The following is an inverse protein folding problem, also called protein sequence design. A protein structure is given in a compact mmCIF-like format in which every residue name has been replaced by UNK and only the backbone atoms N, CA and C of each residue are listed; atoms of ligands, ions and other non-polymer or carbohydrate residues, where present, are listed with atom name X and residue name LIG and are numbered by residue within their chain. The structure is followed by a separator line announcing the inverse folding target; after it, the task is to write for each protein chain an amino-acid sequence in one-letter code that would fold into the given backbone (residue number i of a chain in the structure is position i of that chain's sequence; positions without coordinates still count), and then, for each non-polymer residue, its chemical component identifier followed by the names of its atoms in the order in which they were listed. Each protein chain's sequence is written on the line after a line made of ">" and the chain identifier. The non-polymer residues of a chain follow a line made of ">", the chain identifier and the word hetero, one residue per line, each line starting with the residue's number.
data_IF_031938806014
#
_entry.id   IF_031938806014
#
_cell.length_a   1.000
_cell.length_b   1.000
_cell.length_c   1.000
_cell.angle_alpha   90.00
_cell.angle_beta   90.00
_cell.angle_gamma   90.00
#
_symmetry.space_group_name_H-M   'P 1'
#
loop_
_entity.id
_entity.type
_entity.pdbx_description
1 polymer ?
#
# COMPACT_ATOMS: atom_id res chain seq x y z
N UNK A 1 4.19 7.27 -10.47
CA UNK A 1 5.52 7.03 -9.30
C UNK A 1 5.03 8.22 -7.81
N UNK A 2 4.11 7.49 -6.68
CA UNK A 2 3.71 8.04 -5.45
C UNK A 2 3.78 6.77 -4.42
N UNK A 3 4.84 7.30 -3.15
CA UNK A 3 4.53 6.76 -2.29
C UNK A 3 4.03 7.45 -0.95
N UNK A 4 3.28 7.16 -0.58
CA UNK A 4 2.16 7.98 0.51
C UNK A 4 2.27 6.79 1.83
N UNK A 5 3.30 7.12 2.59
CA UNK A 5 3.74 6.35 3.93
C UNK A 5 4.18 7.34 4.96
N UNK A 6 3.21 7.94 5.89
CA UNK A 6 3.03 8.25 6.72
C UNK A 6 4.18 7.98 7.99
N UNK A 7 5.24 7.42 7.38
CA UNK A 7 6.35 6.43 8.45
C UNK A 7 7.69 6.93 7.85
N UNK A 8 8.44 7.21 8.50
CA UNK A 8 10.30 7.06 7.87
C UNK A 8 10.73 5.81 7.83
N UNK A 9 11.75 6.08 7.39
CA UNK A 9 12.61 4.04 7.04
C UNK A 9 13.42 4.23 8.44
N UNK A 10 13.46 3.14 8.99
CA UNK A 10 13.76 2.56 10.05
C UNK A 10 15.21 1.59 9.78
N UNK A 11 16.25 2.51 10.03
CA UNK A 11 17.60 1.96 9.83
C UNK A 11 18.42 1.21 10.91
N UNK A 12 17.46 0.64 12.01
CA UNK A 12 18.21 -0.36 13.29
C UNK A 12 16.96 -1.69 13.09
N UNK A 13 16.11 -1.05 12.34
CA UNK A 13 15.11 -2.40 11.89
C UNK A 13 15.77 -3.93 11.74
N UNK A 14 16.04 -4.52 12.55
CA UNK A 14 16.77 -6.32 12.73
C UNK A 14 15.09 -7.31 12.89
N UNK A 15 16.18 -8.56 12.45
CA UNK A 15 15.59 -9.93 12.85
C UNK A 15 14.24 -9.72 11.70
N UNK A 16 13.48 -11.03 12.05
CA UNK A 16 12.32 -10.87 10.96
C UNK A 16 12.42 -11.39 9.76
N UNK A 17 13.26 -11.49 9.18
CA UNK A 17 14.12 -12.62 8.28
C UNK A 17 13.35 -13.05 7.51
N UNK A 18 12.56 -14.08 8.44
CA UNK A 18 12.03 -15.12 7.64
C UNK A 18 10.18 -15.00 7.43
N UNK A 19 9.68 -13.89 8.18
CA UNK A 19 8.00 -13.25 7.93
C UNK A 19 8.85 -12.12 7.12
N UNK A 20 9.52 -11.63 6.59
CA UNK A 20 9.82 -11.15 5.39
C UNK A 20 10.15 -11.58 4.10
N UNK A 21 10.59 -12.46 4.10
CA UNK A 21 10.84 -13.93 2.67
C UNK A 21 9.54 -14.17 2.47
N UNK A 22 8.33 -15.00 3.53
CA UNK A 22 7.30 -15.34 3.31
C UNK A 22 6.82 -14.16 3.11
N UNK A 23 6.39 -13.06 3.68
CA UNK A 23 6.11 -11.66 2.99
C UNK A 23 6.33 -11.36 1.38
N UNK A 24 7.23 -11.23 1.12
CA UNK A 24 7.84 -11.10 -0.54
C UNK A 24 7.71 -12.55 -0.94
N UNK A 25 7.56 -13.62 -0.87
CA UNK A 25 7.00 -14.78 -1.43
C UNK A 25 5.39 -14.28 -1.85
N UNK A 26 4.74 -14.03 -0.72
CA UNK A 26 3.08 -14.39 -0.95
C UNK A 26 2.86 -13.11 -1.88
N UNK A 27 3.52 -12.06 -1.66
CA UNK A 27 3.10 -10.79 -2.52
C UNK A 27 3.84 -10.53 -4.05
N UNK A 28 5.11 -11.26 -3.68
CA UNK A 28 5.97 -10.77 -4.89
C UNK A 28 5.65 -11.04 -6.52
N UNK A 29 6.04 -10.42 -7.45
CA UNK A 29 6.02 -10.47 -8.66
C UNK A 29 6.33 -11.49 -9.78
N UNK A 30 5.55 -12.76 -9.10
CA UNK A 30 5.68 -13.99 -9.97
C UNK A 30 4.54 -13.51 -10.86
N UNK A 31 4.91 -13.61 -12.31
CA UNK A 31 3.82 -13.32 -13.42
C UNK A 31 2.86 -14.63 -13.13
N UNK A 32 1.96 -14.10 -13.19
CA UNK A 32 0.61 -14.49 -12.98
C UNK A 32 0.33 -15.77 -14.06
N UNK A 33 0.17 -17.31 -13.69
CA UNK A 33 -0.12 -18.21 -15.00
C UNK A 33 -0.91 -17.07 -16.17
N UNK A 34 -0.97 -17.47 -17.07
CA UNK A 34 -1.38 -16.84 -18.43
C UNK A 34 -2.72 -16.33 -18.24
N UNK A 35 -3.18 -15.32 -18.06
CA UNK A 35 -4.30 -14.72 -18.58
C UNK A 35 -5.57 -14.76 -17.27
N UNK A 36 -4.66 -14.44 -15.84
CA UNK A 36 -5.37 -13.79 -14.60
C UNK A 36 -4.84 -12.85 -13.94
N UNK A 37 -5.09 -11.68 -13.57
CA UNK A 37 -4.57 -10.80 -13.22
C UNK A 37 -5.40 -10.92 -11.89
N UNK A 38 -4.41 -11.17 -10.34
CA UNK A 38 -4.44 -11.99 -9.32
C UNK A 38 -4.06 -10.76 -8.41
N UNK A 39 -4.91 -9.77 -7.54
CA UNK A 39 -4.19 -8.81 -6.37
C UNK A 39 -3.76 -9.65 -5.53
N UNK A 40 -3.10 -9.79 -5.07
CA UNK A 40 -2.01 -10.53 -4.03
C UNK A 40 -2.52 -9.83 -2.54
N UNK A 41 -2.57 -10.55 -1.75
CA UNK A 41 -3.28 -10.16 -0.29
C UNK A 41 -2.77 -10.95 0.70
N UNK A 42 -1.91 -10.44 1.56
CA UNK A 42 -1.32 -10.76 2.55
C UNK A 42 -2.23 -9.88 3.68
N UNK A 43 -1.74 -10.86 5.57
CA UNK A 43 -2.45 -10.16 6.46
C UNK A 43 -1.66 -10.61 7.51
N UNK A 44 -0.97 -9.65 8.09
CA UNK A 44 -0.09 -9.70 9.09
C UNK A 44 -0.29 -9.26 10.50
N UNK A 45 -0.59 -10.92 11.56
CA UNK A 45 -1.33 -10.96 12.57
C UNK A 45 -0.35 -11.42 13.69
N UNK A 46 -0.82 -11.37 15.14
CA UNK A 46 -0.18 -11.24 15.82
C UNK A 46 -0.60 -10.62 17.87
N UNK A 47 -0.37 -10.81 18.40
CA UNK A 47 -0.35 -9.48 19.72
C UNK A 47 0.19 -8.35 19.51
N UNK A 48 -0.67 -7.35 19.85
CA UNK A 48 -0.15 -6.32 20.26
C UNK A 48 1.05 -5.84 20.89
N UNK A 49 1.81 -4.29 19.75
CA UNK A 49 3.29 -4.11 19.99
C UNK A 49 4.49 -4.78 19.61
N UNK A 50 4.07 -5.92 18.94
CA UNK A 50 5.03 -7.21 18.07
C UNK A 50 5.98 -6.77 17.14
N UNK A 51 5.13 -5.21 16.66
CA UNK A 51 6.15 -5.00 15.29
C UNK A 51 5.72 -5.07 14.34
N UNK A 52 3.89 -5.23 14.11
CA UNK A 52 3.37 -5.37 12.69
C UNK A 52 3.67 -4.51 11.73
N UNK A 53 3.61 -3.52 12.05
CA UNK A 53 3.74 -2.47 11.43
C UNK A 53 4.96 -1.82 10.60
N UNK A 54 5.84 -2.51 11.44
CA UNK A 54 7.04 -2.20 11.18
C UNK A 54 7.56 -2.92 10.63
N UNK A 55 7.48 -4.39 10.37
CA UNK A 55 7.66 -5.29 9.06
C UNK A 55 6.89 -4.71 8.02
N UNK A 56 5.68 -4.42 7.89
CA UNK A 56 4.72 -3.83 6.79
C UNK A 56 6.06 -2.83 6.08
N UNK A 57 6.23 -2.05 7.16
CA UNK A 57 7.25 -0.89 6.66
C UNK A 57 8.20 -1.21 5.48
N UNK A 58 9.10 -2.63 6.56
CA UNK A 58 10.13 -2.82 5.84
C UNK A 58 9.83 -3.40 4.58
N UNK A 59 8.78 -4.11 4.34
CA UNK A 59 8.89 -4.58 3.19
C UNK A 59 8.34 -3.50 2.04
N UNK A 60 8.01 -2.36 2.18
CA UNK A 60 7.25 -1.29 1.56
C UNK A 60 8.69 -0.65 1.11
N UNK A 61 9.88 -0.41 1.67
CA UNK A 61 11.05 -0.03 1.64
C UNK A 61 11.64 -1.03 0.61
N UNK A 62 11.70 -2.28 1.38
CA UNK A 62 12.90 -3.17 -0.04
C UNK A 62 11.89 -3.22 -1.05
N UNK A 63 10.53 -2.95 -1.19
CA UNK A 63 9.77 -3.26 -2.47
C UNK A 63 10.28 -2.29 -3.77
N UNK A 64 10.21 -0.97 -2.35
CA UNK A 64 11.00 0.60 -3.48
C UNK A 64 12.33 0.20 -4.10
N UNK A 65 13.05 0.35 -2.95
CA UNK A 65 14.69 0.20 -3.20
C UNK A 65 14.96 -0.97 -3.89
N UNK A 66 14.59 -2.09 -3.64
CA UNK A 66 15.28 -3.44 -4.04
C UNK A 66 14.62 -4.19 -5.15
N UNK A 67 13.64 -4.24 -5.64
CA UNK A 67 12.74 -4.94 -6.04
C UNK A 67 12.33 -4.14 -7.50
N UNK A 68 11.47 -2.87 -7.61
CA UNK A 68 10.66 -2.33 -8.46
C UNK A 68 10.42 -0.98 -8.18
N UNK A 69 11.03 0.00 -8.42
CA UNK A 69 11.27 1.68 -8.19
C UNK A 69 9.90 2.07 -8.69
N UNK A 70 9.00 1.28 -9.93
CA UNK A 70 8.01 1.75 -10.98
C UNK A 70 6.70 1.43 -10.17
N UNK A 71 6.70 0.71 -8.55
CA UNK A 71 5.29 0.45 -7.61
C UNK A 71 5.22 1.51 -7.20
N UNK A 72 4.18 2.11 -7.10
CA UNK A 72 3.11 2.93 -6.40
C UNK A 72 2.92 2.53 -4.86
N UNK A 73 2.99 2.95 -3.79
CA UNK A 73 2.22 2.41 -2.56
C UNK A 73 1.80 3.40 -1.94
N UNK A 74 0.74 3.05 -1.27
CA UNK A 74 -0.37 3.39 -0.83
C UNK A 74 -0.64 3.31 0.66
N UNK A 75 -0.34 3.74 1.79
CA UNK A 75 -0.88 3.34 3.04
C UNK A 75 -1.90 3.93 3.99
N UNK A 76 -2.90 3.24 4.35
CA UNK A 76 -4.49 3.50 4.62
C UNK A 76 -4.36 3.38 5.96
N UNK A 77 -4.61 4.23 6.75
CA UNK A 77 -4.54 4.08 8.03
C UNK A 77 -6.29 3.91 8.51
N UNK A 78 -6.78 2.31 8.73
CA UNK A 78 -8.15 2.51 9.30
C UNK A 78 -8.18 2.40 10.66
N UNK A 79 -7.02 2.65 11.61
CA UNK A 79 -7.79 2.86 13.20
C UNK A 79 -8.78 3.36 13.09
N UNK A 80 -9.43 4.63 12.66
CA UNK A 80 -10.57 4.88 12.75
C UNK A 80 -11.32 5.75 11.40
N UNK A 81 -12.49 5.55 11.46
CA UNK A 81 -13.63 6.59 9.99
C UNK A 81 -12.80 7.83 9.40
N UNK A 82 -11.95 8.71 10.43
CA UNK A 82 -11.68 9.83 10.17
C UNK A 82 -9.96 9.59 9.69
N UNK A 83 -9.51 8.72 10.43
CA UNK A 83 -8.00 8.55 9.74
C UNK A 83 -7.98 7.98 8.79
N UNK A 84 -8.78 6.69 8.54
CA UNK A 84 -9.10 6.04 6.79
C UNK A 84 -9.23 7.57 5.91
N UNK A 85 -10.45 8.48 6.17
CA UNK A 85 -10.63 9.36 5.05
C UNK A 85 -9.29 10.19 4.81
N UNK A 86 -9.01 10.77 5.77
CA UNK A 86 -7.60 11.42 5.48
C UNK A 86 -6.36 10.79 4.54
N UNK A 87 -6.61 9.39 5.22
CA UNK A 87 -5.89 8.71 4.16
C UNK A 87 -6.09 8.67 2.79
N UNK A 88 -6.92 8.42 2.36
CA UNK A 88 -7.93 7.78 0.85
C UNK A 88 -7.79 9.88 0.28
N UNK A 89 -8.04 10.88 0.95
CA UNK A 89 -7.80 12.17 0.48
C UNK A 89 -6.30 12.79 0.42
N UNK A 90 -5.54 12.32 1.26
CA UNK A 90 -3.99 12.03 0.79
C UNK A 90 -3.21 11.27 -0.31
N UNK A 91 -3.78 10.07 -0.37
CA UNK A 91 -3.58 9.84 -1.72
C UNK A 91 -4.23 10.08 -3.10
N UNK A 92 -5.62 11.15 -2.77
CA UNK A 92 -6.18 11.07 -4.02
C UNK A 92 -5.77 12.86 -3.86
N UNK A 93 -5.23 13.17 -3.31
CA UNK A 93 -4.12 14.98 -3.45
C UNK A 93 -3.25 14.81 -4.16
N UNK A 94 -2.08 13.53 -3.51
CA UNK A 94 -1.00 13.64 -3.96
C UNK A 94 -1.10 12.28 -5.53
N UNK A 95 -2.12 11.61 -6.28
CA UNK A 95 -2.70 11.48 -7.30
C UNK A 95 -3.09 12.43 -8.14
N UNK A 96 -3.41 13.90 -7.36
CA UNK A 96 -4.27 14.83 -8.44
C UNK A 96 -5.81 14.26 -8.94
N UNK A 97 -6.46 13.36 -8.51
CA UNK A 97 -7.49 12.48 -9.03
C UNK A 97 -8.61 13.53 -8.95
N UNK A 98 -9.15 13.63 -10.67
CA UNK A 98 -10.21 14.36 -10.44
C UNK A 98 -11.16 14.67 -9.35
N UNK A 99 -11.49 16.04 -9.02
CA UNK A 99 -12.90 15.84 -8.35
C UNK A 99 -12.49 15.66 -6.79
N UNK A 100 -11.39 15.88 -6.08
CA UNK A 100 -11.40 15.31 -4.65
C UNK A 100 -11.36 16.44 -3.94
N UNK A 101 -11.57 17.34 -4.23
CA UNK A 101 -12.14 18.80 -3.97
C UNK A 101 -13.74 18.82 -3.59
N UNK A 102 -14.35 18.47 -4.81
CA UNK A 102 -15.83 18.66 -4.96
C UNK A 102 -16.74 18.06 -3.71
N UNK A 103 -17.51 19.28 -3.63
CA UNK A 103 -18.57 19.35 -2.58
C UNK A 103 -19.31 18.08 -2.72
N UNK A 104 -19.53 17.20 -1.89
CA UNK A 104 -20.57 15.88 -1.50
C UNK A 104 -19.86 14.77 -2.16
N UNK A 105 -18.53 14.62 -2.79
CA UNK A 105 -17.49 13.62 -3.59
C UNK A 105 -17.21 13.15 -2.25
N UNK A 106 -17.29 11.67 -2.34
CA UNK A 106 -17.09 10.86 -1.06
C UNK A 106 -15.85 10.69 -1.84
N UNK A 107 -14.49 10.51 -0.76
CA UNK A 107 -13.40 10.65 -1.59
C UNK A 107 -12.78 8.77 -1.13
N UNK A 108 -13.24 8.46 -0.50
CA UNK A 108 -12.95 6.62 -0.47
C UNK A 108 -13.37 6.06 -1.20
N UNK A 109 -14.20 6.68 -2.08
CA UNK A 109 -15.26 6.07 -3.69
C UNK A 109 -14.10 6.15 -4.98
N UNK A 110 -14.08 7.67 -4.98
CA UNK A 110 -13.77 8.02 -5.95
C UNK A 110 -11.99 7.55 -6.08
N UNK A 111 -11.15 7.43 -4.24
CA UNK A 111 -9.82 6.54 -4.70
C UNK A 111 -9.80 4.93 -5.27
N UNK A 112 -11.52 4.74 -4.54
CA UNK A 112 -11.60 3.44 -5.15
C UNK A 112 -11.76 3.37 -6.60
N UNK A 113 -12.56 3.78 -7.76
CA UNK A 113 -12.74 3.78 -8.50
C UNK A 113 -11.27 3.96 -9.43
N UNK A 114 -10.71 5.11 -9.02
CA UNK A 114 -9.28 5.61 -9.50
C UNK A 114 -8.41 4.00 -9.55
N UNK A 115 -8.61 3.81 -8.21
CA UNK A 115 -7.27 2.31 -8.36
C UNK A 115 -8.08 1.48 -9.38
N UNK A 116 -9.08 1.04 -9.51
CA UNK A 116 -9.84 0.34 -10.61
C UNK A 116 -9.33 0.62 -11.89
N UNK A 117 -9.08 1.96 -12.17
CA UNK A 117 -9.06 2.67 -13.66
C UNK A 117 -7.46 2.26 -14.44
N UNK A 118 -7.18 2.06 -15.28
CA UNK A 118 -6.06 2.48 -15.93
C UNK A 118 -5.06 3.57 -15.86
N UNK A 119 -5.81 4.42 -15.24
CA UNK A 119 -5.16 5.53 -15.01
C UNK A 119 -4.17 5.57 -13.53
N UNK A 120 -4.59 4.75 -12.83
CA UNK A 120 -3.58 4.41 -11.69
C UNK A 120 -2.08 3.85 -11.93
N UNK A 121 -2.41 3.88 -13.15
CA UNK A 121 -1.20 2.80 -13.62
C UNK A 121 -1.39 1.08 -13.76
N UNK A 122 -0.60 0.45 -14.75
CA UNK A 122 -0.42 -1.20 -15.16
C UNK A 122 -0.68 -1.37 -14.02
N UNK A 123 -2.04 -1.75 -13.03
CA UNK A 123 -2.32 -2.76 -11.89
C UNK A 123 -1.23 -3.08 -10.65
N UNK A 124 -0.63 -2.58 -10.52
CA UNK A 124 1.00 -2.74 -9.37
C UNK A 124 0.71 -1.62 -8.49
N UNK A 125 -0.19 -1.19 -8.33
CA UNK A 125 -0.60 -0.50 -6.80
C UNK A 125 -1.06 -1.85 -5.50
N UNK A 126 0.15 -1.42 -4.79
CA UNK A 126 -0.13 -1.85 -3.37
C UNK A 126 -0.67 -1.08 -2.60
N UNK A 127 -1.98 -1.65 -1.84
CA UNK A 127 -2.39 -1.11 -1.09
C UNK A 127 -1.92 -1.62 0.74
N UNK A 128 -1.18 -0.99 1.35
CA UNK A 128 -1.14 -1.52 2.50
C UNK A 128 -2.07 -1.17 3.81
N UNK A 129 -3.18 -1.85 4.36
CA UNK A 129 -3.48 -1.96 5.18
C UNK A 129 -3.33 -1.99 6.72
N UNK A 130 -3.09 -0.82 7.62
CA UNK A 130 -2.52 -1.36 9.30
C UNK A 130 -3.99 -1.05 10.41
#
# INVERSE_FOLDING_TARGET
>A
RTVVVPYAYNPNFVGRREILDRLRSALGHHQPPEGRVWQRKACLYGLSGIGKTQIALEYVYWLRDDLDPEVSVFWVDASSPEQFWRSNLSIAQECQIPGYDDAGTSVVALVKTWLESEESGDQRCQQVKS
#
